data_IF_129445499703
#
_entry.id   IF_129445499703
#
_cell.length_a   1.000
_cell.length_b   1.000
_cell.length_c   1.000
_cell.angle_alpha   90.00
_cell.angle_beta   90.00
_cell.angle_gamma   90.00
#
_symmetry.space_group_name_H-M   'P 1'
#
loop_
_entity.id
_entity.type
_entity.pdbx_description
1 polymer ?
#
# COMPACT_ATOMS: atom_id res chain seq x y z
N UNK A 1 -9.51 15.25 -3.79
CA UNK A 1 -9.16 14.63 -2.61
C UNK A 1 -10.35 15.10 -1.76
N UNK A 2 -10.89 16.41 -1.66
CA UNK A 2 -11.72 16.86 -0.66
C UNK A 2 -13.26 16.01 -0.87
N UNK A 3 -13.07 14.95 -1.16
CA UNK A 3 -14.73 14.58 -1.43
C UNK A 3 -14.00 13.06 -1.90
N UNK A 4 -13.45 12.37 -1.08
CA UNK A 4 -13.53 10.88 -1.16
C UNK A 4 -13.57 10.47 0.62
N UNK A 5 -14.88 8.94 0.91
CA UNK A 5 -14.54 8.78 1.85
C UNK A 5 -13.53 7.86 2.41
N UNK A 6 -12.90 7.59 2.01
CA UNK A 6 -11.57 6.60 2.06
C UNK A 6 -10.69 6.67 1.11
N UNK A 7 -9.56 6.68 1.25
CA UNK A 7 -7.58 6.51 0.50
C UNK A 7 -7.39 5.44 0.88
N UNK A 8 -6.69 4.30 0.31
CA UNK A 8 -5.78 3.83 0.26
C UNK A 8 -4.44 3.79 -0.41
N UNK A 9 -3.35 3.92 0.94
CA UNK A 9 -2.23 4.56 0.37
C UNK A 9 -1.19 3.39 0.65
N UNK A 10 -0.89 2.95 -1.17
CA UNK A 10 -0.41 1.80 -1.08
C UNK A 10 1.01 1.90 -1.30
N UNK A 11 1.95 1.01 -0.58
CA UNK A 11 3.37 1.03 -0.60
C UNK A 11 4.22 0.01 -0.78
N UNK A 12 5.71 0.03 -0.73
CA UNK A 12 6.50 -1.05 -1.16
C UNK A 12 7.20 -0.81 0.42
N UNK A 13 7.70 -2.27 0.93
CA UNK A 13 8.76 -2.06 2.19
C UNK A 13 9.87 -1.69 1.70
N UNK A 14 10.07 -0.79 0.90
CA UNK A 14 11.61 -0.03 0.83
C UNK A 14 11.18 1.06 1.24
N UNK A 15 13.03 1.92 2.15
CA UNK A 15 13.23 2.97 2.47
C UNK A 15 12.90 4.29 2.10
N UNK A 16 12.15 4.22 0.38
CA UNK A 16 12.08 5.22 -0.23
C UNK A 16 10.28 5.10 -0.08
N UNK A 17 9.42 4.04 -0.60
CA UNK A 17 8.45 3.78 0.06
C UNK A 17 7.69 4.10 1.69
N UNK A 18 8.71 3.82 2.27
CA UNK A 18 8.97 4.20 3.95
C UNK A 18 8.54 5.52 4.00
N UNK A 19 9.27 6.89 3.60
CA UNK A 19 9.54 8.19 3.39
C UNK A 19 8.01 8.32 2.88
N UNK A 20 7.75 8.41 1.66
CA UNK A 20 6.60 8.69 0.96
C UNK A 20 5.39 8.23 1.55
N UNK A 21 5.49 7.12 2.08
CA UNK A 21 4.19 6.80 2.77
C UNK A 21 3.83 7.48 4.01
N UNK A 22 5.05 7.75 4.27
CA UNK A 22 4.88 8.70 6.40
C UNK A 22 4.62 10.58 5.80
N UNK A 23 5.13 11.02 4.50
CA UNK A 23 4.59 11.76 3.97
C UNK A 23 3.09 11.94 3.66
N UNK A 24 2.59 11.01 3.00
CA UNK A 24 0.72 10.94 2.50
C UNK A 24 0.10 10.65 3.88
N UNK A 25 0.85 9.96 4.91
CA UNK A 25 -0.16 9.66 6.17
C UNK A 25 -0.29 11.19 7.00
N UNK A 26 0.76 11.52 6.45
CA UNK A 26 0.61 13.00 7.51
C UNK A 26 -0.12 14.06 7.17
N UNK A 27 -0.47 13.92 5.40
CA UNK A 27 -1.22 14.74 4.58
C UNK A 27 -2.71 14.27 5.30
N UNK A 28 -3.16 13.03 4.71
CA UNK A 28 -4.16 12.21 5.31
C UNK A 28 -4.71 12.70 6.37
N UNK A 29 -3.70 12.58 7.34
CA UNK A 29 -4.24 12.60 8.68
C UNK A 29 -4.88 14.69 8.95
N UNK A 30 -4.58 15.21 8.63
CA UNK A 30 -4.28 16.73 8.25
C UNK A 30 -5.68 17.19 7.74
N UNK A 31 -5.88 16.85 6.58
CA UNK A 31 -7.45 16.58 5.96
C UNK A 31 -8.20 15.69 6.08
N UNK A 32 -7.99 14.73 7.35
CA UNK A 32 -8.91 14.02 8.11
C UNK A 32 -9.73 13.13 7.17
N UNK A 33 -9.05 12.45 6.11
CA UNK A 33 -9.69 11.42 5.38
C UNK A 33 -9.02 10.36 5.97
N UNK A 34 -9.92 9.22 5.81
CA UNK A 34 -10.42 7.63 6.56
C UNK A 34 -9.21 7.39 5.74
N UNK A 35 -8.27 6.56 6.16
CA UNK A 35 -7.13 5.69 5.44
C UNK A 35 -6.57 4.57 5.81
N UNK A 36 -6.19 3.54 4.91
CA UNK A 36 -5.53 2.39 4.97
C UNK A 36 -4.49 2.01 4.44
N UNK A 37 -3.54 1.52 4.58
CA UNK A 37 -2.21 0.93 3.93
C UNK A 37 -2.48 0.11 3.07
N UNK A 38 -2.38 -0.05 2.09
CA UNK A 38 -1.80 -1.49 0.55
C UNK A 38 -0.40 -1.77 0.62
N UNK A 39 0.00 -2.87 1.42
CA UNK A 39 1.51 -3.28 1.38
C UNK A 39 1.50 -4.03 -0.23
N UNK A 40 2.05 -3.05 -1.34
CA UNK A 40 2.62 -3.87 -2.34
C UNK A 40 3.72 -4.55 -2.04
N UNK A 41 4.05 -5.63 -3.00
CA UNK A 41 5.46 -6.53 -2.90
C UNK A 41 6.13 -6.72 -1.40
N UNK A 42 5.23 -7.00 -0.74
CA UNK A 42 5.24 -7.50 0.58
C UNK A 42 6.15 -8.02 1.27
N UNK A 43 7.14 -9.28 0.20
CA UNK A 43 7.68 -9.99 0.57
C UNK A 43 9.53 -9.66 0.05
N UNK A 44 9.41 -8.27 -0.32
CA UNK A 44 10.75 -7.83 -1.45
C UNK A 44 11.53 -7.22 -0.50
N UNK A 45 10.98 -6.48 0.67
CA UNK A 45 11.82 -5.70 1.46
C UNK A 45 11.46 -6.13 3.17
N UNK A 46 11.94 -4.77 3.55
CA UNK A 46 11.59 -4.50 5.47
C UNK A 46 10.32 -4.09 6.10
N UNK A 47 9.59 -4.84 6.02
CA UNK A 47 7.96 -4.82 6.38
C UNK A 47 7.98 -4.36 8.02
N UNK A 48 9.05 -4.81 8.23
CA UNK A 48 9.19 -3.70 9.63
C UNK A 48 8.87 -2.22 9.73
N UNK A 49 8.99 -1.25 8.94
CA UNK A 49 9.29 0.01 8.30
C UNK A 49 7.76 0.58 8.09
N UNK A 50 7.52 -0.34 7.94
CA UNK A 50 6.20 -0.13 7.15
C UNK A 50 4.80 -0.48 8.83
N UNK A 51 5.28 -1.27 9.29
CA UNK A 51 4.83 -1.35 10.91
C UNK A 51 4.79 -0.28 11.66
N UNK A 52 6.00 0.10 11.93
CA UNK A 52 6.09 1.44 12.51
C UNK A 52 5.59 2.40 12.38
N UNK A 53 5.45 2.55 10.86
CA UNK A 53 4.59 3.39 10.72
C UNK A 53 3.33 3.66 10.71
N UNK A 54 2.62 2.36 9.98
CA UNK A 54 1.44 2.39 10.93
C UNK A 54 0.77 2.15 11.80
N UNK A 55 1.65 1.92 12.71
CA UNK A 55 1.70 1.84 14.56
C UNK A 55 1.30 3.25 14.68
N UNK A 56 2.36 4.05 14.37
CA UNK A 56 2.69 5.81 14.51
C UNK A 56 1.71 6.42 14.17
N UNK A 57 0.88 6.27 12.99
CA UNK A 57 -0.08 6.78 12.25
C UNK A 57 -1.61 6.04 12.80
N UNK A 58 -1.52 5.28 13.70
CA UNK A 58 -2.65 4.37 13.73
C UNK A 58 -3.44 3.99 12.64
N UNK A 59 -2.51 3.54 12.07
CA UNK A 59 -3.39 2.93 10.55
C UNK A 59 -3.16 1.96 10.37
N UNK A 60 -4.19 0.73 9.27
CA UNK A 60 -3.95 -0.36 9.43
C UNK A 60 -3.75 -0.81 7.87
N UNK A 61 -2.64 -1.56 8.01
CA UNK A 61 -2.52 -2.46 6.93
C UNK A 61 -3.03 -3.63 6.73
N UNK A 62 -4.25 -2.79 5.59
CA UNK A 62 -5.84 -3.77 5.34
C UNK A 62 -5.08 -5.04 4.59
N UNK A 63 -4.23 -4.87 3.61
CA UNK A 63 -3.99 -5.74 2.74
C UNK A 63 -2.72 -5.70 1.98
N UNK A 64 -1.74 -7.00 2.15
CA UNK A 64 -0.30 -7.46 1.58
C UNK A 64 -0.75 -8.03 0.36
N UNK A 65 0.30 -7.45 -0.65
CA UNK A 65 0.43 -8.04 -2.21
C UNK A 65 1.59 -8.60 -2.34
N UNK A 66 1.92 -10.29 -2.20
CA UNK A 66 3.32 -10.57 -2.17
C UNK A 66 3.82 -10.11 -3.89
N UNK A 67 5.11 -10.23 -4.20
CA UNK A 67 5.47 -9.87 -5.47
C UNK A 67 5.04 -11.25 -6.64
N UNK A 68 4.67 -11.16 -7.25
CA UNK A 68 3.63 -12.48 -8.55
C UNK A 68 4.90 -12.12 -9.74
N UNK A 69 5.57 -12.71 -10.58
CA UNK A 69 5.89 -12.98 -12.13
C UNK A 69 4.42 -12.95 -12.31
N UNK A 70 3.48 -13.85 -12.08
CA UNK A 70 2.39 -14.34 -12.76
C UNK A 70 1.37 -13.04 -12.76
N UNK A 71 1.59 -11.80 -11.87
CA UNK A 71 0.89 -11.02 -11.64
C UNK A 71 1.55 -9.96 -12.78
N UNK A 72 2.51 -9.56 -12.56
CA UNK A 72 3.32 -8.83 -13.44
C UNK A 72 2.94 -8.99 -14.91
N UNK A 73 2.85 -10.39 -15.17
CA UNK A 73 2.75 -10.80 -16.53
C UNK A 73 1.61 -10.40 -16.74
N UNK A 74 0.38 -10.54 -16.07
CA UNK A 74 -0.91 -10.59 -16.83
C UNK A 74 -1.13 -9.06 -16.39
N UNK A 75 -0.07 -8.12 -16.30
CA UNK A 75 -0.38 -6.77 -15.78
C UNK A 75 0.21 -6.33 -17.58
N UNK A 76 0.71 -6.53 -18.05
CA UNK A 76 1.49 -6.23 -18.99
C UNK A 76 1.08 -7.12 -20.22
N UNK A 77 0.17 -8.10 -20.37
CA UNK A 77 -0.99 -8.60 -21.61
C UNK A 77 -2.48 -8.03 -20.80
N UNK A 78 -2.42 -7.14 -19.92
CA UNK A 78 -3.63 -6.42 -19.92
C UNK A 78 -5.07 -7.57 -19.40
N UNK A 79 -4.33 -8.75 -18.73
CA UNK A 79 -5.28 -9.66 -18.41
C UNK A 79 -5.16 -9.67 -17.02
N UNK A 80 -5.48 -8.43 -16.09
CA UNK A 80 -5.31 -8.86 -14.78
C UNK A 80 -6.52 -9.34 -14.08
N UNK A 81 -7.92 -9.58 -15.21
CA UNK A 81 -8.93 -10.19 -14.37
C UNK A 81 -8.56 -11.74 -14.02
N UNK A 82 -7.43 -12.03 -14.80
CA UNK A 82 -7.45 -13.77 -14.98
C UNK A 82 -6.41 -14.12 -13.38
N UNK A 83 -6.05 -13.13 -12.74
CA UNK A 83 -5.22 -13.29 -11.68
C UNK A 83 -5.63 -12.81 -10.13
N UNK A 84 -6.94 -12.15 -10.30
CA UNK A 84 -7.31 -11.56 -8.85
C UNK A 84 -7.32 -12.35 -8.03
N UNK A 85 -7.54 -13.72 -8.00
CA UNK A 85 -7.50 -15.12 -7.02
C UNK A 85 -6.09 -15.12 -6.11
N UNK A 86 -5.06 -14.14 -6.77
CA UNK A 86 -4.02 -14.37 -6.38
C UNK A 86 -3.17 -13.03 -4.94
N UNK A 87 -4.67 -12.09 -4.91
CA UNK A 87 -4.64 -11.15 -4.11
C UNK A 87 -5.62 -11.32 -2.97
#
# INVERSE_FOLDING_TARGET
MLDVDKAYAVTEPTPLGAHDLSLILKLLQKIKVLSEIVLNKADVGNKKLIEKIAKKFKIRISIEIPYSEELVKAYCEKNLKGVVSLI
#
